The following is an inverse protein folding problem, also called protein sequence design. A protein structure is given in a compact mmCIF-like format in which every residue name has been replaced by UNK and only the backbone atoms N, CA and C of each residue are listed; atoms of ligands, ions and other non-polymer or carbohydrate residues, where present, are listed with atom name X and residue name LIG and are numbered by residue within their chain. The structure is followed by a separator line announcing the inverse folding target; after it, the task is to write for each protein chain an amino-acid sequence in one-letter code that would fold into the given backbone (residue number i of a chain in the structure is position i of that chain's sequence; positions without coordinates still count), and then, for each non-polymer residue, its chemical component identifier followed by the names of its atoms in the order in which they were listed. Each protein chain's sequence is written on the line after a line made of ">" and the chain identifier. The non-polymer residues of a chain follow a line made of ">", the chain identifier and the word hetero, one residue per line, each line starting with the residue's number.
data_IF_821761493307
#
_entry.id   IF_821761493307
#
_cell.length_a   1.000
_cell.length_b   1.000
_cell.length_c   1.000
_cell.angle_alpha   90.00
_cell.angle_beta   90.00
_cell.angle_gamma   90.00
#
_symmetry.space_group_name_H-M   'P 1'
#
loop_
_entity.id
_entity.type
_entity.pdbx_description
1 polymer ?
#
# COMPACT_ATOMS: atom_id res chain seq x y z
N UNK A 1 40.72 -6.25 -6.72
CA UNK A 1 39.15 -6.00 -6.22
C UNK A 1 38.22 -4.90 -6.73
N UNK A 2 37.29 -5.22 -7.10
CA UNK A 2 36.25 -4.28 -8.10
C UNK A 2 35.46 -3.66 -7.11
N UNK A 3 35.62 -2.16 -6.62
CA UNK A 3 35.13 -1.61 -6.29
C UNK A 3 33.50 -1.88 -7.48
N UNK A 4 32.91 -2.73 -6.24
CA UNK A 4 31.47 -2.81 -6.89
C UNK A 4 30.33 -1.02 -6.14
N UNK A 5 30.59 -0.17 -6.49
CA UNK A 5 30.13 0.78 -6.52
C UNK A 5 28.26 0.56 -6.82
N UNK A 6 27.59 0.52 -5.52
CA UNK A 6 26.22 0.30 -5.33
C UNK A 6 25.36 1.98 -6.14
N UNK A 7 25.41 2.17 -7.58
CA UNK A 7 24.71 3.33 -8.00
C UNK A 7 23.50 3.45 -7.72
N UNK A 8 22.66 4.35 -6.88
CA UNK A 8 21.06 4.56 -6.89
C UNK A 8 21.17 4.68 -8.08
N UNK A 9 19.72 4.06 -7.73
CA UNK A 9 18.95 3.94 -9.40
C UNK A 9 18.04 5.28 -9.95
N UNK A 10 18.65 6.05 -10.85
CA UNK A 10 17.72 6.36 -11.19
C UNK A 10 15.98 6.74 -11.44
N UNK A 11 15.49 7.71 -11.28
CA UNK A 11 14.12 7.73 -11.38
C UNK A 11 13.16 6.91 -12.45
N UNK A 12 14.16 6.71 -13.41
CA UNK A 12 13.49 5.82 -14.18
C UNK A 12 13.60 4.47 -14.19
N UNK A 13 14.66 4.20 -13.53
CA UNK A 13 15.20 2.46 -13.31
C UNK A 13 13.71 2.54 -11.84
N UNK A 14 13.78 3.45 -11.14
CA UNK A 14 12.80 2.96 -9.84
C UNK A 14 11.25 3.18 -10.38
N UNK A 15 10.43 3.74 -11.47
CA UNK A 15 9.33 3.89 -11.77
C UNK A 15 9.00 2.41 -12.32
N UNK A 16 10.02 2.38 -13.27
CA UNK A 16 9.52 0.61 -13.46
C UNK A 16 9.52 -0.25 -12.20
N UNK A 17 10.64 -0.33 -11.05
CA UNK A 17 10.78 -1.01 -10.25
C UNK A 17 9.15 -0.63 -9.41
N UNK A 18 8.66 0.34 -8.53
CA UNK A 18 7.38 0.30 -8.13
C UNK A 18 6.12 -0.22 -8.85
N UNK A 19 6.31 -0.49 -10.04
CA UNK A 19 5.35 -1.40 -10.91
C UNK A 19 5.50 -3.14 -10.95
N UNK A 20 6.33 -3.37 -10.17
CA UNK A 20 6.31 -5.09 -10.22
C UNK A 20 4.97 -5.55 -9.18
N UNK A 21 5.75 -5.12 -7.91
CA UNK A 21 4.79 -5.53 -7.28
C UNK A 21 3.11 -5.45 -7.52
N UNK A 22 2.54 -4.80 -8.00
CA UNK A 22 1.38 -4.35 -9.03
C UNK A 22 0.68 -5.33 -9.85
N UNK A 23 1.90 -5.99 -10.62
CA UNK A 23 1.87 -6.88 -11.96
C UNK A 23 1.59 -8.42 -10.92
N UNK A 24 2.83 -8.29 -9.72
CA UNK A 24 2.78 -9.83 -8.96
C UNK A 24 1.26 -10.05 -8.40
N UNK A 25 0.74 -8.75 -7.87
CA UNK A 25 -0.66 -9.11 -7.43
C UNK A 25 -1.46 -9.61 -8.33
N UNK A 26 -1.58 -8.35 -9.62
CA UNK A 26 -2.60 -8.80 -10.70
C UNK A 26 -2.59 -10.50 -11.31
N UNK A 27 -1.45 -10.87 -11.38
CA UNK A 27 -1.15 -12.20 -12.09
C UNK A 27 -1.61 -13.44 -10.65
N UNK A 28 -1.53 -12.65 -9.53
CA UNK A 28 -2.22 -13.64 -8.45
C UNK A 28 -3.49 -13.72 -8.54
N UNK A 29 -4.46 -12.56 -8.27
CA UNK A 29 -5.59 -12.46 -8.57
C UNK A 29 -6.27 -13.20 -9.48
N UNK A 30 -5.50 -13.54 -10.81
CA UNK A 30 -5.80 -13.77 -12.16
C UNK A 30 -5.33 -15.59 -12.37
N UNK A 31 -4.34 -16.14 -11.53
CA UNK A 31 -3.47 -16.92 -12.01
C UNK A 31 -4.33 -17.96 -12.74
N UNK A 32 -5.53 -18.71 -12.83
CA UNK A 32 -6.21 -19.69 -13.33
C UNK A 32 -6.58 -19.52 -14.56
N UNK A 33 -6.40 -17.94 -14.72
CA UNK A 33 -6.90 -17.52 -16.83
C UNK A 33 -6.06 -17.33 -17.15
N UNK A 34 -4.58 -17.27 -16.82
CA UNK A 34 -3.20 -17.18 -17.57
C UNK A 34 -2.64 -18.67 -18.20
N UNK A 35 -3.59 -19.79 -18.07
CA UNK A 35 -3.13 -21.22 -18.70
C UNK A 35 -3.83 -21.10 -19.82
N UNK A 36 -3.01 -21.06 -20.92
CA UNK A 36 -3.40 -20.84 -22.57
C UNK A 36 -3.52 -19.22 -23.08
N UNK A 37 -3.32 -18.68 -22.18
CA UNK A 37 -3.52 -17.47 -22.40
C UNK A 37 -2.49 -16.63 -23.63
N UNK A 38 -1.31 -17.12 -23.33
CA UNK A 38 -0.19 -16.40 -24.29
C UNK A 38 0.17 -17.74 -25.29
N UNK A 39 -0.09 -17.79 -26.67
CA UNK A 39 0.01 -18.62 -27.29
C UNK A 39 0.61 -17.91 -28.57
N UNK A 40 1.73 -18.19 -30.08
CA UNK A 40 2.80 -19.70 -29.12
C UNK A 40 3.42 -18.80 -27.93
N UNK A 41 3.47 -19.93 -26.92
CA UNK A 41 4.52 -19.61 -26.00
C UNK A 41 5.74 -20.29 -26.09
N UNK A 42 6.85 -19.46 -25.78
CA UNK A 42 8.28 -20.03 -25.84
C UNK A 42 8.58 -20.82 -25.16
N UNK A 43 9.51 -21.71 -25.21
CA UNK A 43 9.49 -23.11 -24.05
C UNK A 43 10.19 -22.91 -22.96
N UNK A 44 11.24 -21.86 -22.43
CA UNK A 44 11.84 -21.19 -21.70
C UNK A 44 11.41 -19.84 -20.85
N UNK A 45 9.48 -19.72 -20.92
CA UNK A 45 9.12 -18.67 -20.15
C UNK A 45 7.68 -19.44 -19.60
N UNK A 46 7.68 -18.86 -18.39
CA UNK A 46 6.26 -19.04 -17.83
C UNK A 46 5.25 -17.69 -18.13
N UNK A 47 4.10 -18.26 -17.90
CA UNK A 47 2.92 -16.82 -17.78
C UNK A 47 3.03 -15.71 -17.36
N UNK A 48 3.33 -15.76 -16.14
CA UNK A 48 3.96 -14.96 -15.21
C UNK A 48 5.28 -13.77 -15.78
N UNK A 49 6.12 -14.80 -16.75
CA UNK A 49 7.23 -13.63 -17.39
C UNK A 49 7.03 -12.87 -18.70
N UNK A 50 5.34 -13.56 -19.14
CA UNK A 50 5.10 -13.14 -20.34
C UNK A 50 4.15 -11.53 -20.05
N UNK A 51 3.25 -11.93 -18.82
CA UNK A 51 2.33 -10.67 -18.00
C UNK A 51 3.09 -10.00 -17.87
N UNK A 52 4.33 -10.03 -16.98
CA UNK A 52 5.44 -8.74 -16.42
C UNK A 52 5.69 -8.61 -18.07
N UNK A 53 6.71 -8.85 -18.93
CA UNK A 53 6.89 -8.49 -20.10
C UNK A 53 6.11 -7.75 -20.65
N UNK A 54 4.66 -7.56 -20.94
CA UNK A 54 3.88 -7.24 -22.04
C UNK A 54 3.17 -5.85 -21.18
N UNK A 55 3.17 -5.81 -19.94
CA UNK A 55 3.26 -5.07 -19.43
C UNK A 55 3.42 -3.75 -18.40
N UNK A 56 5.16 -4.46 -17.84
CA UNK A 56 5.65 -3.67 -17.68
C UNK A 56 6.56 -2.15 -18.14
N UNK A 57 6.29 -1.10 -17.78
CA UNK A 57 7.07 0.18 -18.26
C UNK A 57 5.73 0.41 -19.50
N UNK A 58 4.42 -0.35 -19.67
CA UNK A 58 3.46 0.04 -21.07
C UNK A 58 2.59 0.68 -19.94
N UNK A 59 2.01 -0.41 -18.40
CA UNK A 59 0.94 0.29 -17.90
C UNK A 59 1.16 0.47 -16.05
N UNK A 60 1.10 2.09 -16.48
CA UNK A 60 1.39 3.10 -15.71
C UNK A 60 0.60 2.88 -14.26
N UNK A 61 1.32 1.98 -13.22
CA UNK A 61 0.57 1.87 -12.07
C UNK A 61 2.32 1.87 -10.62
N UNK A 62 1.85 2.99 -10.22
CA UNK A 62 2.62 3.14 -9.17
C UNK A 62 2.30 2.70 -7.55
N UNK A 63 2.98 1.57 -6.98
CA UNK A 63 2.54 1.49 -5.39
C UNK A 63 4.00 1.97 -4.79
N UNK A 64 3.08 2.56 -3.68
CA UNK A 64 4.07 2.62 -2.26
C UNK A 64 4.47 1.53 -1.77
N UNK A 65 6.20 1.61 -1.03
CA UNK A 65 6.30 0.13 -0.61
C UNK A 65 5.41 -0.37 0.47
N UNK A 66 4.42 0.21 1.54
CA UNK A 66 3.73 -0.21 2.43
C UNK A 66 3.02 -1.05 1.66
N UNK A 67 2.08 0.04 0.52
CA UNK A 67 0.85 -0.37 -0.48
C UNK A 67 1.49 -2.32 -1.06
N UNK A 68 2.48 -2.02 -1.82
CA UNK A 68 3.32 -2.83 -2.36
C UNK A 68 3.05 -4.25 -1.16
N UNK A 69 3.68 -4.00 -0.19
CA UNK A 69 3.64 -5.15 1.08
C UNK A 69 2.58 -5.77 1.22
N UNK A 70 1.05 -4.78 2.02
CA UNK A 70 -0.19 -4.89 1.47
C UNK A 70 -0.52 -5.79 0.05
N UNK A 71 0.25 -6.23 -0.23
CA UNK A 71 -0.22 -6.76 -1.91
C UNK A 71 -1.58 -5.90 -2.45
N UNK A 72 -1.60 -4.89 -2.21
CA UNK A 72 -2.28 -3.55 -3.14
C UNK A 72 -2.27 -3.90 -4.95
N UNK A 73 -3.50 -4.00 -4.85
CA UNK A 73 -3.90 -4.15 -6.57
C UNK A 73 -4.72 -3.26 -7.47
N UNK A 74 -4.32 -2.98 -8.39
CA UNK A 74 -4.74 -1.82 -9.34
C UNK A 74 -5.32 -2.42 -10.38
N UNK A 75 -7.12 -1.83 -10.74
CA UNK A 75 -7.42 -2.56 -12.18
C UNK A 75 -6.63 -1.42 -13.13
N UNK A 76 -6.21 -2.26 -14.52
CA UNK A 76 -5.23 -1.17 -15.30
C UNK A 76 -5.67 -1.95 -16.40
N UNK A 77 -5.48 -1.18 -17.65
CA UNK A 77 -5.29 -1.95 -19.50
C UNK A 77 -4.24 -2.91 -19.76
N UNK A 78 -3.83 -4.13 -18.60
CA UNK A 78 -3.20 -5.16 -19.04
C UNK A 78 -3.74 -5.60 -20.30
N UNK A 79 -2.17 -6.12 -20.92
CA UNK A 79 -2.53 -7.29 -22.07
C UNK A 79 -2.67 -8.93 -21.47
N UNK A 80 -3.75 -8.78 -21.31
CA UNK A 80 -3.74 -10.46 -20.47
C UNK A 80 -3.60 -11.24 -21.42
N UNK A 81 -4.11 -11.59 -22.27
CA UNK A 81 -3.36 -12.81 -23.79
C UNK A 81 -2.63 -11.99 -24.67
N UNK A 82 -1.98 -12.76 -25.19
CA UNK A 82 -1.59 -12.87 -26.40
C UNK A 82 -1.71 -14.26 -27.55
N UNK A 83 -2.37 -13.89 -28.89
CA UNK A 83 -2.21 -15.20 -30.07
C UNK A 83 -2.56 -14.16 -31.24
N UNK A 84 -2.54 -15.73 -32.15
CA UNK A 84 -2.61 -14.92 -33.53
C UNK A 84 -4.32 -14.94 -34.05
N UNK A 85 -5.47 -15.30 -33.27
CA UNK A 85 -6.67 -14.66 -33.53
C UNK A 85 -7.18 -13.95 -33.32
N UNK A 86 -7.80 -12.96 -34.24
CA UNK A 86 -8.13 -11.48 -34.20
C UNK A 86 -8.65 -11.00 -32.75
N UNK A 87 -8.06 -9.98 -32.79
CA UNK A 87 -8.77 -9.39 -31.28
C UNK A 87 -10.29 -8.99 -31.38
N UNK A 88 -10.89 -9.01 -30.17
CA UNK A 88 -11.86 -8.43 -29.62
C UNK A 88 -12.08 -7.17 -28.97
N UNK A 89 -11.94 -5.78 -30.02
CA UNK A 89 -12.12 -4.49 -29.83
C UNK A 89 -13.18 -3.95 -28.43
N UNK A 90 -12.65 -3.41 -27.53
CA UNK A 90 -14.00 -3.11 -26.84
C UNK A 90 -13.38 -1.64 -26.36
N UNK A 91 -14.59 -0.44 -26.42
CA UNK A 91 -14.29 0.53 -26.15
C UNK A 91 -15.56 1.13 -25.20
N UNK A 92 -15.05 2.18 -24.22
CA UNK A 92 -16.26 2.90 -23.77
C UNK A 92 -17.11 3.94 -24.81
N UNK A 93 -18.41 3.30 -24.38
CA UNK A 93 -20.10 4.31 -25.13
C UNK A 93 -20.68 4.20 -23.69
N UNK A 94 -20.91 5.70 -23.71
CA UNK A 94 -21.51 5.98 -22.17
C UNK A 94 -21.08 5.53 -21.34
N UNK A 95 -22.12 4.75 -20.53
CA UNK A 95 -21.80 4.26 -18.91
C UNK A 95 -21.63 2.58 -19.09
N UNK A 96 -21.40 2.29 -20.02
CA UNK A 96 -20.79 0.87 -20.41
C UNK A 96 -19.93 0.95 -21.46
N UNK A 97 -19.23 -0.95 -21.75
CA UNK A 97 -18.20 -1.04 -22.67
C UNK A 97 -18.95 -1.87 -23.90
N UNK A 98 -18.90 -1.84 -25.13
CA UNK A 98 -19.04 -2.27 -26.23
C UNK A 98 -18.15 -3.07 -27.10
N UNK A 99 -18.20 -3.99 -27.39
CA UNK A 99 -17.48 -4.57 -27.81
C UNK A 99 -17.75 -4.99 -29.98
N UNK A 100 -16.22 -5.03 -30.43
CA UNK A 100 -16.39 -5.01 -32.19
C UNK A 100 -17.60 -6.68 -31.86
N UNK A 101 -17.88 -7.23 -31.37
CA UNK A 101 -18.74 -8.41 -31.60
C UNK A 101 -19.91 -7.56 -31.85
N UNK A 102 -20.93 -8.66 -33.23
CA UNK A 102 -21.61 -7.99 -33.45
C UNK A 102 -22.73 -9.25 -33.57
N UNK A 103 -24.83 -8.30 -33.57
CA UNK A 103 -25.41 -9.27 -33.86
C UNK A 103 -26.15 -8.99 -34.60
N UNK A 104 -27.30 -9.93 -35.21
CA UNK A 104 -28.78 -9.22 -36.25
C UNK A 104 -29.37 -8.30 -35.32
N UNK A 105 -29.73 -7.50 -36.80
CA UNK A 105 -30.68 -5.97 -36.35
C UNK A 105 -31.97 -6.67 -35.13
N UNK A 106 -32.33 -5.75 -34.20
CA UNK A 106 -33.43 -6.71 -33.26
C UNK A 106 -33.25 -8.01 -32.49
N UNK A 107 -32.39 -8.32 -32.74
CA UNK A 107 -31.46 -9.65 -31.75
C UNK A 107 -31.41 -8.98 -30.26
N UNK A 108 -32.11 -9.83 -29.21
CA UNK A 108 -32.05 -9.48 -27.63
C UNK A 108 -31.47 -10.86 -27.31
N UNK A 109 -31.20 -10.63 -26.23
CA UNK A 109 -31.23 -11.57 -25.17
C UNK A 109 -32.17 -11.70 -23.89
N UNK A 110 -33.15 -12.14 -23.60
CA UNK A 110 -33.85 -12.32 -22.31
C UNK A 110 -33.44 -13.40 -21.39
N UNK A 111 -33.44 -12.70 -20.31
CA UNK A 111 -33.09 -13.52 -19.39
C UNK A 111 -33.91 -14.61 -18.84
N UNK A 112 -33.61 -16.43 -18.61
CA UNK A 112 -34.28 -17.40 -18.37
C UNK A 112 -34.96 -18.05 -19.65
N UNK A 113 -35.03 -17.20 -20.53
CA UNK A 113 -35.54 -17.14 -21.69
C UNK A 113 -34.83 -18.14 -23.20
N UNK A 114 -33.45 -16.75 -23.42
CA UNK A 114 -32.68 -17.56 -24.68
C UNK A 114 -31.53 -18.62 -24.49
N UNK A 115 -31.56 -18.93 -25.14
CA UNK A 115 -30.53 -20.53 -25.21
C UNK A 115 -29.42 -20.08 -25.61
N UNK A 116 -28.34 -20.87 -25.39
CA UNK A 116 -26.96 -20.71 -25.97
C UNK A 116 -26.80 -20.55 -27.52
N UNK A 117 -28.10 -21.80 -28.12
CA UNK A 117 -27.93 -22.14 -29.46
C UNK A 117 -28.35 -21.10 -30.13
N UNK A 118 -29.47 -20.10 -29.75
CA UNK A 118 -29.37 -19.09 -30.40
C UNK A 118 -28.67 -17.90 -30.04
N UNK A 119 -28.15 -17.31 -29.17
CA UNK A 119 -26.78 -16.52 -28.67
C UNK A 119 -26.27 -16.76 -29.92
N UNK A 120 -25.20 -18.39 -29.86
CA UNK A 120 -24.56 -18.78 -30.82
C UNK A 120 -24.90 -18.87 -32.21
N UNK A 121 -25.84 -18.82 -32.66
CA UNK A 121 -26.53 -18.58 -34.19
C UNK A 121 -26.16 -17.17 -34.33
N UNK A 122 -26.86 -15.81 -33.50
CA UNK A 122 -26.66 -14.86 -33.88
C UNK A 122 -25.13 -14.24 -33.98
N UNK A 123 -24.33 -14.52 -32.95
CA UNK A 123 -23.07 -14.65 -33.08
C UNK A 123 -22.73 -15.05 -34.28
N UNK A 124 -22.27 -16.23 -34.46
CA UNK A 124 -22.04 -16.85 -36.08
C UNK A 124 -22.51 -16.20 -37.18
N UNK A 125 -23.65 -16.01 -37.27
CA UNK A 125 -24.46 -15.03 -38.74
C UNK A 125 -23.53 -13.53 -39.10
N UNK A 126 -23.13 -12.67 -37.98
CA UNK A 126 -22.88 -11.41 -38.08
C UNK A 126 -21.19 -11.07 -37.91
N UNK A 127 -20.46 -12.36 -37.68
CA UNK A 127 -18.72 -12.20 -37.43
C UNK A 127 -18.40 -13.63 -38.32
N UNK A 128 -17.81 -13.44 -39.14
CA UNK A 128 -17.04 -14.18 -40.15
C UNK A 128 -15.96 -14.65 -39.31
N UNK A 129 -15.37 -13.82 -38.51
CA UNK A 129 -13.70 -14.69 -38.00
C UNK A 129 -14.04 -15.57 -36.75
N UNK A 130 -15.34 -15.37 -35.86
CA UNK A 130 -15.93 -16.27 -35.30
C UNK A 130 -16.38 -17.32 -35.87
N UNK A 131 -16.12 -18.67 -35.66
CA UNK A 131 -16.88 -19.91 -35.82
C UNK A 131 -17.41 -21.07 -34.79
N UNK A 132 -17.89 -21.92 -35.56
CA UNK A 132 -18.74 -23.30 -34.31
C UNK A 132 -17.62 -23.72 -33.60
N UNK A 133 -17.85 -23.87 -32.31
CA UNK A 133 -16.67 -24.66 -31.21
C UNK A 133 -16.03 -23.40 -30.87
N UNK A 134 -15.56 -22.40 -31.33
CA UNK A 134 -15.21 -20.98 -31.18
C UNK A 134 -15.44 -20.63 -29.23
N UNK A 135 -14.85 -20.64 -28.18
CA UNK A 135 -14.98 -20.49 -26.83
C UNK A 135 -14.92 -18.64 -26.73
N UNK A 136 -15.96 -18.24 -26.13
CA UNK A 136 -15.61 -16.84 -25.87
C UNK A 136 -15.50 -17.08 -24.56
N UNK A 137 -14.68 -16.35 -23.75
CA UNK A 137 -14.12 -16.33 -22.15
C UNK A 137 -14.40 -14.29 -21.72
N UNK A 138 -14.73 -14.59 -20.96
CA UNK A 138 -15.09 -13.06 -20.24
C UNK A 138 -14.14 -12.41 -18.68
N UNK A 139 -13.40 -12.16 -19.22
CA UNK A 139 -12.84 -11.64 -17.92
C UNK A 139 -13.20 -10.68 -17.38
N UNK A 140 -13.79 -10.74 -16.15
CA UNK A 140 -14.19 -9.59 -15.25
C UNK A 140 -13.33 -9.20 -14.40
N UNK A 141 -13.21 -7.62 -13.87
CA UNK A 141 -11.86 -7.41 -12.84
C UNK A 141 -12.42 -6.36 -12.04
N UNK A 142 -13.16 -6.57 -11.26
CA UNK A 142 -13.96 -5.70 -10.54
C UNK A 142 -12.50 -4.95 -9.58
N UNK A 143 -12.58 -3.40 -9.10
CA UNK A 143 -12.03 -2.58 -8.54
C UNK A 143 -12.34 -2.76 -6.66
N UNK A 144 -11.72 -3.08 -5.68
CA UNK A 144 -12.62 -3.15 -4.59
C UNK A 144 -11.44 -2.36 -3.78
N UNK A 145 -12.01 -1.77 -2.71
CA UNK A 145 -11.78 -0.97 -1.38
C UNK A 145 -11.35 -1.34 -0.25
N UNK A 146 -10.78 -1.89 0.65
CA UNK A 146 -11.70 -2.47 1.73
C UNK A 146 -11.04 -1.23 3.47
N UNK A 147 -12.10 -1.40 4.24
CA UNK A 147 -12.69 0.26 5.04
C UNK A 147 -11.35 0.00 6.21
N UNK A 148 -11.20 -0.85 6.01
CA UNK A 148 -10.01 -1.17 7.11
C UNK A 148 -8.51 -0.44 6.91
N UNK A 149 -8.35 -0.65 5.89
CA UNK A 149 -6.54 -0.25 5.25
C UNK A 149 -6.83 1.18 3.96
N UNK A 150 -8.32 1.24 3.47
CA UNK A 150 -8.31 2.01 2.62
C UNK A 150 -7.70 1.46 1.23
N UNK A 151 -7.16 0.96 0.95
CA UNK A 151 -5.91 0.14 -0.47
C UNK A 151 -7.44 -0.64 -1.59
N UNK A 152 -6.50 -0.08 -2.57
CA UNK A 152 -7.04 -1.00 -3.14
C UNK A 152 -6.59 -2.55 -3.89
N UNK A 153 -7.45 -3.23 -4.38
CA UNK A 153 -7.54 -4.55 -4.30
C UNK A 153 -8.59 -4.87 -5.80
N UNK A 154 -8.09 -5.84 -6.43
CA UNK A 154 -8.61 -6.78 -7.80
C UNK A 154 -9.61 -7.96 -6.84
N UNK A 155 -10.74 -8.33 -7.14
CA UNK A 155 -11.44 -9.20 -7.73
C UNK A 155 -11.69 -9.39 -8.94
N UNK A 156 -11.69 -10.80 -9.23
CA UNK A 156 -11.08 -11.82 -10.81
C UNK A 156 -12.71 -12.62 -10.44
N UNK A 157 -13.40 -12.23 -11.90
CA UNK A 157 -14.58 -13.15 -12.04
C UNK A 157 -14.46 -13.66 -13.45
N UNK A 158 -14.89 -14.84 -13.53
CA UNK A 158 -14.35 -15.51 -15.08
C UNK A 158 -15.63 -16.12 -15.25
N UNK A 159 -16.07 -15.75 -16.83
CA UNK A 159 -17.09 -16.34 -17.31
C UNK A 159 -16.93 -16.86 -18.69
N UNK A 160 -17.45 -18.29 -19.32
CA UNK A 160 -17.35 -18.78 -20.55
C UNK A 160 -18.28 -19.46 -21.20
N UNK A 161 -18.40 -19.56 -22.27
CA UNK A 161 -19.30 -20.61 -22.88
C UNK A 161 -18.37 -20.72 -24.94
N UNK A 162 -18.71 -22.01 -25.25
CA UNK A 162 -18.22 -22.40 -26.26
C UNK A 162 -19.44 -22.19 -27.25
N UNK A 163 -19.34 -21.95 -28.10
CA UNK A 163 -20.84 -22.02 -29.20
C UNK A 163 -20.63 -22.72 -30.06
N UNK A 164 -22.44 -23.39 -29.66
CA UNK A 164 -22.61 -24.29 -30.29
C UNK A 164 -24.01 -24.15 -30.34
N UNK A 165 -24.34 -24.33 -31.80
CA UNK A 165 -25.96 -23.60 -32.64
C UNK A 165 -27.35 -24.56 -31.73
N UNK A 166 -26.80 -25.97 -31.16
CA UNK A 166 -27.60 -27.10 -31.13
C UNK A 166 -27.94 -26.81 -29.65
N UNK A 167 -26.93 -26.07 -28.66
CA UNK A 167 -27.05 -26.42 -27.31
C UNK A 167 -28.91 -25.37 -26.96
N UNK A 168 -29.46 -26.38 -25.86
CA UNK A 168 -30.75 -25.90 -24.50
C UNK A 168 -30.33 -25.21 -23.90
N UNK A 169 -29.06 -25.12 -23.91
CA UNK A 169 -28.94 -24.02 -22.07
C UNK A 169 -29.15 -22.84 -22.27
N UNK A 170 -29.63 -22.11 -21.07
CA UNK A 170 -30.03 -21.32 -20.93
C UNK A 170 -28.79 -20.59 -20.42
N UNK A 171 -28.88 -19.12 -20.89
CA UNK A 171 -27.54 -18.68 -21.51
C UNK A 171 -27.41 -17.36 -20.11
N UNK A 172 -28.35 -16.80 -19.67
CA UNK A 172 -27.98 -16.67 -18.12
C UNK A 172 -27.81 -17.10 -17.10
N UNK A 173 -27.81 -18.87 -17.31
CA UNK A 173 -26.79 -19.31 -15.96
C UNK A 173 -25.19 -19.73 -16.53
N UNK A 174 -24.85 -19.42 -17.68
CA UNK A 174 -23.61 -19.17 -17.88
C UNK A 174 -22.71 -18.24 -17.66
N UNK A 175 -23.22 -16.88 -18.27
CA UNK A 175 -22.93 -15.80 -18.09
C UNK A 175 -24.44 -14.51 -17.56
N UNK A 176 -23.76 -13.80 -16.76
CA UNK A 176 -24.61 -12.87 -16.27
C UNK A 176 -25.15 -11.51 -17.31
N UNK A 177 -26.52 -11.66 -17.63
CA UNK A 177 -26.84 -10.38 -18.14
C UNK A 177 -26.09 -9.13 -18.33
N UNK A 178 -25.66 -9.09 -17.36
CA UNK A 178 -24.81 -7.11 -17.25
C UNK A 178 -23.64 -7.39 -18.05
N UNK A 179 -22.83 -8.18 -18.24
CA UNK A 179 -21.17 -8.62 -18.18
C UNK A 179 -21.72 -9.14 -20.12
N UNK A 180 -22.69 -9.10 -20.59
CA UNK A 180 -22.99 -9.63 -22.09
C UNK A 180 -24.39 -9.05 -22.38
N UNK A 181 -24.33 -8.03 -22.82
CA UNK A 181 -25.97 -7.02 -22.79
C UNK A 181 -25.79 -6.82 -24.19
N UNK A 182 -26.93 -6.29 -25.02
CA UNK A 182 -26.79 -6.52 -26.75
C UNK A 182 -27.68 -4.46 -26.58
N UNK A 183 -26.45 -3.86 -27.33
CA UNK A 183 -26.32 -2.55 -27.17
C UNK A 183 -26.20 -2.46 -28.84
N UNK A 184 -27.49 -2.01 -29.36
CA UNK A 184 -27.11 -1.41 -30.55
C UNK A 184 -26.43 -2.32 -31.66
N UNK A 185 -26.94 -3.29 -31.44
CA UNK A 185 -26.36 -4.10 -32.49
C UNK A 185 -25.21 -5.25 -32.51
N UNK A 186 -24.58 -4.69 -31.22
CA UNK A 186 -23.32 -5.10 -30.58
C UNK A 186 -23.21 -6.00 -29.49
N UNK A 187 -22.49 -6.57 -28.52
CA UNK A 187 -22.15 -6.73 -27.28
C UNK A 187 -21.50 -6.13 -26.37
N UNK A 188 -21.92 -5.87 -25.66
CA UNK A 188 -21.21 -5.21 -24.48
C UNK A 188 -21.76 -5.27 -23.10
N UNK A 189 -21.25 -4.49 -22.19
CA UNK A 189 -22.14 -4.38 -20.70
C UNK A 189 -23.30 -3.62 -20.65
N UNK A 190 -23.93 -4.06 -19.56
CA UNK A 190 -25.29 -2.76 -18.99
C UNK A 190 -24.37 -1.59 -18.77
N UNK A 191 -25.12 -0.82 -18.37
CA UNK A 191 -24.81 0.18 -17.43
C UNK A 191 -24.20 0.31 -15.87
N UNK A 192 -24.56 -1.10 -15.37
CA UNK A 192 -24.60 -1.01 -14.07
C UNK A 192 -23.34 -1.76 -13.55
N UNK A 193 -21.88 -1.36 -14.50
CA UNK A 193 -20.63 -2.00 -14.51
C UNK A 193 -19.80 -1.57 -13.69
N UNK A 194 -19.58 -2.32 -12.86
CA UNK A 194 -18.71 -2.03 -11.03
C UNK A 194 -17.23 -0.94 -11.69
N UNK A 195 -16.91 -0.49 -10.95
CA UNK A 195 -15.36 -0.27 -11.20
C UNK A 195 -14.63 -0.78 -11.22
N UNK A 196 -13.59 -1.03 -12.43
CA UNK A 196 -12.46 -2.19 -12.68
C UNK A 196 -12.60 -1.71 -14.01
N UNK A 197 -12.26 -2.85 -14.84
CA UNK A 197 -12.58 -3.38 -16.43
C UNK A 197 -12.63 -4.90 -16.52
N UNK A 198 -12.74 -4.87 -18.27
CA UNK A 198 -13.40 -6.07 -19.08
C UNK A 198 -12.68 -6.57 -19.83
N UNK A 199 -12.49 -7.93 -20.44
CA UNK A 199 -12.13 -8.00 -21.76
C UNK A 199 -12.55 -9.02 -21.87
N UNK A 200 -13.08 -9.52 -23.24
CA UNK A 200 -13.73 -10.92 -23.82
C UNK A 200 -12.50 -11.29 -24.66
N UNK A 201 -12.12 -12.53 -24.39
CA UNK A 201 -10.69 -13.32 -25.38
C UNK A 201 -11.51 -14.50 -25.97
N UNK A 202 -11.96 -14.05 -26.95
CA UNK A 202 -11.77 -15.85 -28.47
C UNK A 202 -10.40 -16.38 -28.61
N UNK A 203 -10.85 -17.59 -27.98
CA UNK A 203 -10.23 -18.65 -28.27
C UNK A 203 -10.77 -20.07 -28.84
N UNK A 204 -9.70 -20.77 -30.15
CA UNK A 204 -10.27 -21.96 -30.61
C UNK A 204 -8.94 -22.97 -30.57
N UNK A 205 -9.49 -24.00 -30.57
CA UNK A 205 -8.83 -25.43 -30.85
C UNK A 205 -8.87 -25.43 -32.51
N UNK A 206 -7.85 -25.67 -33.17
CA UNK A 206 -7.02 -26.09 -34.39
C UNK A 206 -5.97 -26.68 -34.51
N UNK A 207 -5.71 -28.08 -34.91
CA UNK A 207 -5.00 -28.94 -34.99
C UNK A 207 -3.98 -29.29 -34.56
N UNK A 208 -4.86 -29.72 -32.62
CA UNK A 208 -4.57 -29.77 -32.10
C UNK A 208 -3.76 -28.13 -30.96
N UNK A 209 -3.49 -27.64 -31.45
CA UNK A 209 -3.31 -26.78 -30.86
C UNK A 209 -4.13 -25.19 -30.13
N UNK A 210 -4.32 -24.63 -28.72
CA UNK A 210 -4.90 -23.12 -28.69
C UNK A 210 -4.20 -22.36 -29.30
N UNK A 211 -5.08 -21.54 -30.19
CA UNK A 211 -5.54 -20.08 -30.86
C UNK A 211 -5.82 -19.18 -30.06
N UNK A 212 -5.34 -17.92 -29.28
CA UNK A 212 -6.25 -17.03 -29.02
C UNK A 212 -6.15 -15.97 -29.29
N UNK A 213 -7.21 -14.99 -28.59
CA UNK A 213 -6.83 -13.80 -29.40
C UNK A 213 -5.97 -12.74 -28.71
N UNK A 214 -5.51 -11.98 -29.04
CA UNK A 214 -4.49 -10.84 -28.21
C UNK A 214 -5.71 -9.97 -27.63
N UNK A 215 -5.32 -9.63 -26.43
CA UNK A 215 -6.43 -8.78 -25.45
C UNK A 215 -5.52 -8.16 -24.26
N UNK A 216 -6.30 -6.78 -24.64
CA UNK A 216 -6.73 -5.94 -23.62
C UNK A 216 -7.54 -5.82 -22.39
N UNK A 217 -7.34 -5.52 -21.19
CA UNK A 217 -8.39 -5.42 -20.04
C UNK A 217 -8.87 -3.64 -20.67
N UNK A 218 -10.24 -3.80 -20.99
CA UNK A 218 -10.77 -2.25 -21.13
C UNK A 218 -11.76 -1.86 -19.61
N UNK A 219 -11.21 -0.06 -19.26
CA UNK A 219 -11.51 0.16 -18.03
C UNK A 219 -13.22 0.58 -18.45
N UNK A 220 -13.75 0.37 -17.25
CA UNK A 220 -15.28 0.71 -17.27
C UNK A 220 -15.25 2.23 -16.93
N UNK A 221 -16.22 3.19 -17.52
CA UNK A 221 -15.99 4.32 -16.82
C UNK A 221 -16.34 4.87 -14.88
N UNK A 222 -15.86 5.87 -15.01
CA UNK A 222 -15.64 6.26 -13.68
C UNK A 222 -14.42 5.24 -13.15
N UNK A 223 -13.52 4.66 -13.63
CA UNK A 223 -12.02 4.34 -12.86
C UNK A 223 -11.39 5.32 -11.98
N UNK A 224 -11.55 5.32 -11.45
CA UNK A 224 -10.96 6.40 -10.22
C UNK A 224 -9.73 6.18 -9.92
N UNK A 225 -9.64 4.69 -8.87
CA UNK A 225 -8.25 4.01 -8.79
C UNK A 225 -7.57 4.34 -9.81
N UNK A 226 -7.56 3.77 -11.15
CA UNK A 226 -6.13 3.95 -12.15
C UNK A 226 -5.82 5.23 -12.54
N UNK A 227 -6.66 6.15 -12.40
CA UNK A 227 -6.38 7.67 -12.56
C UNK A 227 -5.35 7.99 -11.37
N UNK A 228 -5.71 7.74 -10.55
CA UNK A 228 -4.61 8.03 -8.79
C UNK A 228 -2.97 7.15 -8.91
N UNK A 229 -3.33 6.22 -9.43
CA UNK A 229 -2.32 5.46 -9.30
C UNK A 229 -1.59 5.14 -10.51
N UNK A 230 -1.73 5.80 -11.62
CA UNK A 230 -1.07 6.28 -12.49
C UNK A 230 -0.90 7.96 -12.98
N UNK A 231 -0.56 8.43 -12.07
CA UNK A 231 -0.31 9.70 -11.60
C UNK A 231 1.10 10.07 -11.42
N UNK A 232 1.84 11.42 -11.83
CA UNK A 232 2.81 11.65 -11.51
C UNK A 232 3.22 11.88 -10.56
N UNK A 233 2.18 12.63 -9.52
CA UNK A 233 2.57 12.27 -7.87
C UNK A 233 2.19 11.34 -7.30
N UNK A 234 1.53 10.11 -7.91
CA UNK A 234 1.71 8.70 -6.77
C UNK A 234 3.04 7.82 -7.50
N UNK A 235 3.66 8.07 -8.64
CA UNK A 235 5.22 7.91 -9.10
C UNK A 235 6.39 8.18 -8.32
N UNK A 236 5.56 9.57 -7.80
CA UNK A 236 6.70 10.28 -6.80
C UNK A 236 6.57 9.74 -5.57
N UNK A 237 5.19 9.73 -4.89
CA UNK A 237 5.12 9.09 -3.77
C UNK A 237 5.71 7.23 -3.50
N UNK A 238 5.52 7.11 -4.45
CA UNK A 238 6.18 5.69 -4.92
C UNK A 238 7.71 5.57 -4.74
N UNK A 239 8.46 6.14 -5.50
CA UNK A 239 9.89 6.70 -5.73
C UNK A 239 10.56 6.62 -4.05
N UNK A 240 9.63 7.89 -3.84
CA UNK A 240 10.33 8.39 -2.45
C UNK A 240 9.92 6.64 -0.87
N UNK A 241 8.78 6.29 -1.46
CA UNK A 241 9.12 5.24 -0.15
C UNK A 241 9.83 3.82 -0.43
N UNK A 242 10.34 3.84 -1.84
CA UNK A 242 10.88 2.70 -1.59
C UNK A 242 12.58 3.22 -1.37
N UNK A 243 12.87 4.34 -1.22
CA UNK A 243 14.33 4.73 -0.71
C UNK A 243 14.91 5.88 -1.51
N UNK A 244 14.61 6.36 -2.54
CA UNK A 244 14.94 7.10 -3.34
C UNK A 244 14.96 8.55 -3.40
N UNK A 245 15.68 8.55 -1.87
CA UNK A 245 16.79 9.68 -1.59
C UNK A 245 17.71 9.52 -0.23
N UNK A 246 18.47 8.32 -0.37
CA UNK A 246 18.63 8.42 0.80
C UNK A 246 19.47 10.40 1.07
N UNK A 247 18.63 10.96 1.84
CA UNK A 247 19.93 12.34 2.16
C UNK A 247 21.19 11.46 2.42
N UNK A 248 22.62 12.37 1.91
CA UNK A 248 23.61 11.64 2.16
C UNK A 248 23.67 11.91 3.37
N UNK A 249 24.01 10.46 4.32
CA UNK A 249 24.21 11.41 5.73
C UNK A 249 25.55 12.18 5.91
N UNK A 250 26.26 12.56 5.21
CA UNK A 250 27.77 12.91 4.83
C UNK A 250 27.70 14.31 3.67
N UNK A 251 26.77 14.97 3.72
CA UNK A 251 26.44 16.05 3.20
C UNK A 251 26.57 17.10 4.82
N UNK A 252 27.66 17.82 3.59
CA UNK A 252 28.05 19.30 4.83
C UNK A 252 26.37 20.29 4.84
N UNK A 253 26.15 21.05 6.20
CA UNK A 253 24.74 21.58 6.02
C UNK A 253 23.68 21.10 6.23
N UNK A 254 23.66 19.96 5.73
CA UNK A 254 22.32 19.31 6.83
C UNK A 254 22.23 19.04 8.44
N UNK A 255 21.52 20.64 8.86
CA UNK A 255 21.39 19.79 10.27
C UNK A 255 20.02 18.97 10.49
N UNK A 256 20.02 18.01 11.25
CA UNK A 256 19.19 16.98 11.89
C UNK A 256 19.09 16.64 13.19
N UNK A 257 17.87 17.28 13.57
CA UNK A 257 17.83 16.95 14.88
C UNK A 257 16.12 15.39 15.23
N UNK A 258 16.58 14.12 15.33
CA UNK A 258 15.85 13.41 15.31
C UNK A 258 14.50 13.12 16.58
N UNK A 259 13.70 13.27 16.55
CA UNK A 259 12.57 13.45 17.28
C UNK A 259 12.83 12.53 19.16
N UNK A 260 13.55 11.45 18.84
CA UNK A 260 14.16 10.48 19.40
C UNK A 260 15.36 11.01 20.26
N UNK A 261 15.88 12.47 20.09
CA UNK A 261 17.24 12.94 20.36
C UNK A 261 16.70 13.61 21.85
N UNK A 262 15.62 13.47 22.42
CA UNK A 262 15.47 14.52 23.68
C UNK A 262 15.96 13.73 24.69
N UNK A 263 17.38 13.39 24.86
CA UNK A 263 17.62 12.74 26.09
C UNK A 263 17.47 13.28 27.67
N UNK A 264 17.64 12.45 28.76
CA UNK A 264 17.47 13.07 30.00
C UNK A 264 18.07 13.79 30.20
N UNK A 265 17.83 15.25 30.71
CA UNK A 265 18.23 16.25 31.11
C UNK A 265 17.64 16.55 33.00
N UNK A 266 19.04 17.05 33.61
CA UNK A 266 17.92 18.09 34.41
C UNK A 266 18.63 19.25 34.13
N UNK A 267 17.91 20.47 33.62
CA UNK A 267 18.07 21.57 33.26
C UNK A 267 18.13 22.96 34.30
N UNK A 268 17.61 23.16 35.60
CA UNK A 268 17.25 23.73 36.45
C UNK A 268 16.96 23.02 37.72
N UNK A 269 17.19 23.74 38.50
CA UNK A 269 16.98 23.79 40.05
C UNK A 269 16.49 24.77 40.48
N UNK A 270 15.22 25.22 41.40
CA UNK A 270 14.28 26.24 41.83
C UNK A 270 14.33 25.65 43.32
N UNK A 271 14.78 26.28 44.36
CA UNK A 271 13.84 26.52 45.56
C UNK A 271 12.88 27.66 46.16
N UNK A 272 11.67 27.53 46.33
CA UNK A 272 10.59 28.52 46.81
C UNK A 272 10.48 29.55 45.47
N UNK A 273 11.22 29.09 44.19
CA UNK A 273 10.77 30.00 43.09
C UNK A 273 12.14 30.61 42.41
N UNK A 274 13.19 30.10 43.30
CA UNK A 274 14.42 30.70 43.20
C UNK A 274 15.28 29.97 42.74
N UNK A 275 16.47 29.71 41.26
CA UNK A 275 17.37 29.08 40.72
C UNK A 275 18.26 29.23 41.63
N UNK A 276 18.80 27.60 41.66
CA UNK A 276 19.61 27.47 42.48
C UNK A 276 20.80 27.10 41.22
N UNK A 277 21.75 27.60 40.94
CA UNK A 277 23.21 27.54 39.96
C UNK A 277 23.69 25.76 39.78
N UNK A 278 24.46 25.80 39.35
CA UNK A 278 25.63 24.49 39.28
C UNK A 278 26.49 25.24 40.09
N UNK A 279 27.53 24.64 40.82
CA UNK A 279 28.49 25.11 41.58
C UNK A 279 28.59 25.63 42.99
N UNK A 280 29.56 24.75 43.65
CA UNK A 280 30.01 24.97 44.44
C UNK A 280 29.83 25.33 46.04
N UNK A 281 28.24 24.96 46.59
CA UNK A 281 27.84 25.13 47.60
C UNK A 281 26.68 24.14 47.54
N UNK A 282 26.55 23.31 48.54
CA UNK A 282 25.12 22.14 49.11
C UNK A 282 24.03 23.79 48.98
N UNK A 283 22.68 22.54 48.50
CA UNK A 283 21.48 23.35 48.45
C UNK A 283 21.38 23.12 50.27
N UNK A 284 20.99 24.16 51.11
CA UNK A 284 20.39 24.04 52.44
C UNK A 284 18.84 24.25 52.03
N UNK A 285 18.00 22.90 52.28
CA UNK A 285 16.79 22.84 52.57
C UNK A 285 16.04 22.61 53.63
N UNK A 286 15.07 23.68 54.21
CA UNK A 286 14.07 23.78 55.21
C UNK A 286 12.82 22.77 55.20
N UNK A 287 12.52 22.96 56.60
CA UNK A 287 10.72 22.07 56.34
C UNK A 287 10.15 23.41 55.66
N UNK A 288 9.26 22.65 54.77
CA UNK A 288 8.16 23.44 54.22
C UNK A 288 8.47 24.01 52.68
N UNK A 289 10.16 23.59 52.29
CA UNK A 289 11.17 24.65 51.52
C UNK A 289 10.40 23.34 50.14
N UNK A 290 9.85 24.46 48.54
CA UNK A 290 9.29 23.47 47.60
C UNK A 290 10.79 23.40 46.62
N UNK A 291 11.23 22.68 46.36
CA UNK A 291 12.30 22.63 45.16
C UNK A 291 11.26 21.94 43.86
N UNK A 292 11.70 22.57 42.78
CA UNK A 292 11.34 22.36 41.42
C UNK A 292 12.45 21.96 40.73
N UNK A 293 12.26 20.60 40.11
CA UNK A 293 13.61 19.98 39.20
C UNK A 293 12.97 19.80 37.77
N UNK A 294 13.42 21.31 37.38
CA UNK A 294 13.09 21.38 35.72
C UNK A 294 14.13 20.40 34.53
N UNK A 295 13.55 19.53 33.69
CA UNK A 295 14.01 19.07 32.87
C UNK A 295 13.10 18.25 31.52
N UNK A 296 14.12 17.03 31.26
CA UNK A 296 13.26 16.27 30.08
C UNK A 296 13.32 14.97 30.33
N UNK A 297 12.34 14.33 30.57
CA UNK A 297 11.97 12.62 30.47
C UNK A 297 12.37 12.53 32.22
N UNK A 298 12.05 13.43 32.90
CA UNK A 298 11.90 13.26 34.10
C UNK A 298 10.72 12.40 34.97
N UNK A 299 11.22 11.68 35.65
CA UNK A 299 10.47 10.47 36.81
C UNK A 299 11.04 10.83 38.23
N UNK A 300 9.97 10.59 39.07
CA UNK A 300 11.01 10.34 40.37
C UNK A 300 11.97 9.13 40.73
N UNK A 301 11.62 7.92 39.85
CA UNK A 301 12.54 6.78 39.82
C UNK A 301 13.85 6.84 39.35
N UNK A 302 13.69 7.56 38.34
CA UNK A 302 15.16 7.87 37.42
C UNK A 302 15.82 8.61 38.69
N UNK A 303 15.69 9.77 39.38
CA UNK A 303 16.67 10.46 40.15
C UNK A 303 16.82 10.05 41.33
N UNK A 304 18.04 10.31 42.04
CA UNK A 304 18.32 9.96 43.23
C UNK A 304 19.23 11.49 43.90
N UNK A 305 18.84 12.12 45.47
CA UNK A 305 19.68 12.83 45.32
C UNK A 305 21.03 12.21 46.66
N UNK A 306 22.13 13.23 46.61
CA UNK A 306 22.65 13.05 47.56
C UNK A 306 23.07 14.05 49.13
N UNK A 307 22.73 13.43 49.87
CA UNK A 307 22.21 14.78 51.52
C UNK A 307 22.89 14.55 52.32
N UNK A 308 22.80 15.19 53.09
CA UNK A 308 23.53 15.57 54.35
C UNK A 308 22.95 15.63 55.62
N UNK A 309 22.83 15.25 56.53
CA UNK A 309 21.93 15.89 57.71
C UNK A 309 22.69 16.83 58.91
N UNK A 310 23.99 17.08 58.26
CA UNK A 310 24.70 18.54 59.11
C UNK A 310 25.76 18.34 58.20
N UNK A 311 26.54 19.22 58.45
CA UNK A 311 28.02 19.71 57.38
C UNK A 311 29.17 19.22 57.49
N UNK A 312 28.95 17.81 58.87
CA UNK A 312 30.06 17.32 58.78
C UNK A 312 29.96 16.03 58.53
N UNK A 313 28.62 15.41 58.21
CA UNK A 313 28.31 14.38 57.92
C UNK A 313 28.67 13.50 56.90
N UNK A 314 29.28 12.32 56.18
CA UNK A 314 29.32 11.97 55.15
C UNK A 314 28.15 11.97 54.19
N UNK A 315 28.34 12.38 52.66
CA UNK A 315 26.65 12.67 51.85
C UNK A 315 26.59 10.83 51.81
N UNK A 316 24.79 10.54 51.76
CA UNK A 316 24.21 9.51 51.25
C UNK A 316 23.28 9.73 50.24
N UNK A 317 23.21 8.52 49.26
CA UNK A 317 22.71 8.93 48.59
C UNK A 317 21.01 7.97 48.58
N UNK A 318 19.85 8.74 48.57
CA UNK A 318 18.65 8.35 48.98
C UNK A 318 17.57 9.14 47.78
N UNK A 319 16.50 8.31 47.90
CA UNK A 319 15.31 8.49 46.87
C UNK A 319 14.61 9.85 47.02
N UNK A 320 14.00 10.99 46.03
CA UNK A 320 13.73 12.04 46.30
C UNK A 320 12.56 12.05 47.23
N UNK A 321 11.85 10.86 47.78
CA UNK A 321 11.03 11.13 48.36
C UNK A 321 11.56 10.66 50.20
N UNK A 322 12.56 10.54 50.16
CA UNK A 322 13.30 10.56 51.79
C UNK A 322 13.12 12.07 52.21
N UNK A 323 13.59 13.16 51.33
CA UNK A 323 13.73 14.65 51.33
C UNK A 323 12.26 15.24 51.70
N UNK A 324 10.94 14.87 50.96
CA UNK A 324 9.89 15.55 51.03
C UNK A 324 8.62 14.49 50.13
N UNK A 325 8.22 15.22 50.53
CA UNK A 325 6.51 14.78 49.50
C UNK A 325 6.80 15.37 48.40
N UNK A 326 6.94 14.06 47.02
CA UNK A 326 6.98 14.23 45.76
C UNK A 326 5.93 14.34 45.12
N UNK A 327 5.75 15.27 43.94
CA UNK A 327 4.67 15.43 43.26
C UNK A 327 5.30 15.41 41.25
N UNK A 328 5.27 14.65 40.32
CA UNK A 328 5.87 14.51 39.00
C UNK A 328 4.40 15.06 38.60
N UNK A 329 4.74 16.49 38.14
CA UNK A 329 3.54 17.36 37.63
C UNK A 329 3.61 16.83 35.94
N UNK A 330 4.77 16.71 35.23
CA UNK A 330 4.81 16.80 34.12
C UNK A 330 6.00 15.21 33.69
N UNK A 331 6.47 15.17 32.49
CA UNK A 331 8.02 14.55 32.32
C UNK A 331 8.83 15.42 32.27
N UNK A 332 8.46 16.98 32.65
CA UNK A 332 9.60 17.87 32.60
C UNK A 332 9.67 18.76 33.59
N UNK A 333 8.81 18.31 34.73
CA UNK A 333 8.73 18.80 36.16
C UNK A 333 8.74 17.92 37.21
N UNK A 334 9.54 18.15 38.41
CA UNK A 334 9.48 17.25 39.70
C UNK A 334 9.13 18.61 40.53
N UNK A 335 7.94 17.92 41.62
CA UNK A 335 8.26 19.02 42.81
C UNK A 335 8.08 18.62 44.00
N UNK A 336 9.06 18.44 44.98
CA UNK A 336 9.60 18.12 46.40
C UNK A 336 8.84 19.17 46.78
N UNK A 337 8.15 18.79 47.80
CA UNK A 337 8.09 20.01 49.06
C UNK A 337 8.95 19.02 50.68
N UNK A 338 9.79 19.98 50.95
CA UNK A 338 10.57 18.79 52.38
C UNK A 338 9.92 18.84 53.06
N UNK A 339 9.89 17.79 54.01
CA UNK A 339 9.61 17.22 55.36
C UNK A 339 10.82 17.39 56.54
N UNK A 340 11.87 17.42 55.78
CA UNK A 340 13.04 17.67 56.63
C UNK A 340 14.33 18.78 56.44
N UNK A 341 15.09 19.38 57.66
CA UNK A 341 15.81 20.31 57.40
C UNK A 341 17.37 18.96 56.77
N UNK A 342 17.68 19.67 55.59
CA UNK A 342 19.23 18.62 55.51
C UNK A 342 19.73 19.27 54.29
N UNK A 343 20.72 19.12 53.97
CA UNK A 343 22.00 19.35 52.43
C UNK A 343 21.70 19.03 51.38
N UNK A 344 21.41 19.13 49.68
CA UNK A 344 21.77 18.61 48.92
C UNK A 344 23.25 18.80 48.21
N UNK A 345 24.16 17.97 48.32
CA UNK A 345 24.91 18.19 47.55
C UNK A 345 24.93 18.15 45.84
N UNK A 346 23.99 16.77 45.68
CA UNK A 346 23.70 16.66 44.12
C UNK A 346 22.78 15.73 43.66
N UNK A 347 22.11 15.75 42.43
CA UNK A 347 21.25 15.32 41.83
C UNK A 347 21.82 13.91 41.08
N UNK A 348 21.59 12.29 40.94
CA UNK A 348 22.15 11.65 40.41
C UNK A 348 21.00 11.02 39.54
N UNK A 349 21.03 9.98 38.30
CA UNK A 349 20.59 9.29 37.91
C UNK A 349 20.43 8.05 39.17
N UNK A 350 19.05 7.28 39.14
CA UNK A 350 19.03 5.95 39.44
C UNK A 350 19.53 5.14 39.07
N UNK A 351 19.90 4.45 37.93
CA UNK A 351 20.03 3.80 37.09
C UNK A 351 21.76 3.21 36.83
N UNK A 352 22.50 4.52 36.70
CA UNK A 352 23.66 4.76 36.74
C UNK A 352 24.81 5.22 37.37
N UNK A 353 23.79 6.03 38.82
CA UNK A 353 25.02 7.12 39.72
C UNK A 353 25.32 8.08 39.03
N UNK A 354 25.03 8.75 37.66
CA UNK A 354 25.74 9.64 36.85
C UNK A 354 25.16 10.98 37.60
N UNK A 355 25.80 11.86 38.17
CA UNK A 355 25.42 13.10 38.51
C UNK A 355 25.02 14.09 37.35
N UNK A 356 23.63 14.05 37.19
CA UNK A 356 22.70 15.10 36.12
C UNK A 356 22.86 16.54 36.58
N UNK A 357 22.95 16.92 38.13
CA UNK A 357 23.26 18.08 38.74
C UNK A 357 24.11 18.40 39.74
N UNK A 358 25.03 18.69 39.93
CA UNK A 358 25.90 19.17 41.17
C UNK A 358 25.45 20.75 41.87
N UNK A 359 25.43 20.53 42.91
CA UNK A 359 24.98 21.74 43.44
C UNK A 359 26.49 22.34 44.00
N UNK A 360 27.51 21.26 44.77
CA UNK A 360 28.32 21.87 45.15
C UNK A 360 29.70 21.74 43.87
#
# INVERSE_FOLDING_TARGET
>A
MAIKTTRTPSRAQMAVRVQFSNLGSTYQAMSEFFDGAYAPKPHAVNDYNLFVKYNLDKVPVYLTLTEAEAKACVVAPYKISHGVIRPIKMEVQGNGLISSIRVPAGFSITEDVTTLGEVSKALLSMNSYIHEGDQVSIVHLSQEVFTSDMLPYVSFKFHEFTLDKKSSEVFSQLVPSSLFYVNGGYIGTDANAEEGGMAYVLSRRSAGKLLVSTQFITLTPGNTMYKKYSSEEKLDEAIKSYGTAKTRLLEPGNTRMDAEDVYFSVNQVLNNGTLIPKGDEELSVSIGDSIQIKGTKLTETELKASVMTNPTANPTIVNLSVIGTVVVTSAELITITATKNLLICYLSRADSGAIVYNFS
#
